data_IF_817088460371
#
_entry.id   IF_817088460371
#
_cell.length_a   1.000
_cell.length_b   1.000
_cell.length_c   1.000
_cell.angle_alpha   90.00
_cell.angle_beta   90.00
_cell.angle_gamma   90.00
#
_symmetry.space_group_name_H-M   'P 1'
#
loop_
_entity.id
_entity.type
_entity.pdbx_description
1 polymer ?
#
# COMPACT_ATOMS: atom_id res chain seq x y z
N UNK A 1 -10.71 4.43 8.39
CA UNK A 1 -10.77 5.26 6.94
C UNK A 1 -12.27 5.78 7.05
N UNK A 2 -11.95 7.09 7.30
CA UNK A 2 -13.67 8.56 7.60
C UNK A 2 -15.09 7.80 6.32
N UNK A 3 -14.18 7.60 5.04
CA UNK A 3 -15.22 6.95 3.72
C UNK A 3 -16.25 5.94 3.90
N UNK A 4 -15.28 5.17 4.31
CA UNK A 4 -15.76 3.38 4.55
C UNK A 4 -17.15 3.51 6.19
N UNK A 5 -16.21 4.49 6.96
CA UNK A 5 -17.43 4.48 8.13
C UNK A 5 -18.60 5.29 8.20
N UNK A 6 -18.74 5.80 6.32
CA UNK A 6 -19.78 6.73 6.57
C UNK A 6 -19.59 8.30 6.88
N UNK A 7 -18.66 8.68 7.74
CA UNK A 7 -18.64 9.95 8.38
C UNK A 7 -18.27 10.86 6.69
N UNK A 8 -17.41 10.56 5.88
CA UNK A 8 -17.04 11.45 4.41
C UNK A 8 -18.34 11.13 3.67
N UNK A 9 -18.89 11.86 2.74
CA UNK A 9 -19.60 12.08 1.52
C UNK A 9 -18.56 10.97 0.55
N UNK A 10 -19.45 10.13 -0.19
CA UNK A 10 -18.47 9.31 -1.33
C UNK A 10 -18.88 9.47 -2.59
N UNK A 11 -17.68 10.21 -3.25
CA UNK A 11 -17.69 10.46 -4.37
C UNK A 11 -18.60 8.75 -5.23
N UNK A 12 -19.00 9.63 -6.69
CA UNK A 12 -19.87 8.35 -7.12
C UNK A 12 -19.04 7.64 -7.78
N UNK A 13 -17.85 8.24 -8.58
CA UNK A 13 -16.29 7.16 -8.76
C UNK A 13 -16.20 5.93 -7.95
N UNK A 14 -16.48 5.96 -6.45
CA UNK A 14 -15.55 5.02 -5.56
C UNK A 14 -16.67 4.57 -4.81
N UNK A 15 -18.02 4.94 -5.14
CA UNK A 15 -19.08 4.28 -4.29
C UNK A 15 -19.32 2.91 -3.90
N UNK A 16 -19.29 2.00 -5.38
CA UNK A 16 -19.18 1.04 -5.61
C UNK A 16 -18.23 0.04 -4.75
N UNK A 17 -16.66 0.44 -4.72
CA UNK A 17 -15.78 -0.19 -4.07
C UNK A 17 -15.73 0.35 -2.30
N UNK A 18 -16.48 1.18 -2.11
CA UNK A 18 -16.58 1.85 -0.58
C UNK A 18 -17.62 0.58 -0.51
N UNK A 19 -18.89 0.71 -0.94
CA UNK A 19 -20.01 -0.48 -0.11
C UNK A 19 -19.63 -1.68 -0.59
N UNK A 20 -18.96 -2.60 -1.40
CA UNK A 20 -17.83 -3.85 -1.28
C UNK A 20 -17.11 -3.50 -0.24
N UNK A 21 -15.99 -2.86 0.33
CA UNK A 21 -15.59 -2.80 1.76
C UNK A 21 -16.68 -3.22 3.11
N UNK A 22 -17.57 -2.22 2.68
CA UNK A 22 -18.86 -2.79 4.10
C UNK A 22 -19.48 -3.37 3.74
N UNK A 23 -19.36 -4.51 2.78
CA UNK A 23 -20.07 -5.48 2.84
C UNK A 23 -19.40 -6.13 3.01
N UNK A 24 -17.65 -6.33 2.91
CA UNK A 24 -16.81 -7.52 3.42
C UNK A 24 -16.50 -7.24 4.63
N UNK A 25 -16.91 -6.27 5.31
CA UNK A 25 -16.51 -5.82 7.22
C UNK A 25 -17.21 -6.37 7.57
N UNK A 26 -18.92 -6.79 6.98
CA UNK A 26 -19.69 -6.76 8.00
C UNK A 26 -19.98 -8.30 8.46
N UNK A 27 -19.85 -8.24 9.89
CA UNK A 27 -20.19 -9.47 10.91
C UNK A 27 -18.42 -9.72 10.59
N UNK A 28 -17.63 -8.65 10.60
CA UNK A 28 -16.44 -9.43 10.91
C UNK A 28 -15.41 -8.15 12.24
N UNK A 29 -14.40 -8.75 12.61
CA UNK A 29 -14.61 -7.64 13.66
C UNK A 29 -12.78 -7.04 12.79
N UNK A 30 -12.52 -6.06 11.94
CA UNK A 30 -11.93 -5.42 11.69
C UNK A 30 -11.86 -3.96 11.47
N UNK A 31 -10.54 -3.66 12.30
CA UNK A 31 -10.11 -2.21 11.98
C UNK A 31 -9.93 -1.35 10.87
N UNK A 32 -9.77 -0.59 10.68
CA UNK A 32 -9.52 0.38 9.11
C UNK A 32 -8.25 1.14 10.01
N UNK A 33 -6.84 1.26 9.99
CA UNK A 33 -6.08 2.03 10.33
C UNK A 33 -5.36 2.80 9.51
N UNK A 34 -5.31 4.04 9.37
CA UNK A 34 -4.21 4.92 8.57
C UNK A 34 -3.04 4.58 9.21
N UNK A 35 -1.87 4.13 8.21
CA UNK A 35 -0.34 3.53 8.40
C UNK A 35 0.28 4.61 7.15
N UNK A 36 2.15 4.91 7.48
CA UNK A 36 2.76 5.60 6.91
C UNK A 36 2.63 4.77 5.58
N UNK A 37 2.95 5.31 4.24
CA UNK A 37 3.40 4.75 2.84
C UNK A 37 4.42 3.89 3.03
N UNK A 38 5.45 4.13 3.92
CA UNK A 38 6.63 3.71 4.17
C UNK A 38 6.45 1.97 5.03
N UNK A 39 5.47 2.32 5.91
CA UNK A 39 4.85 0.88 6.43
C UNK A 39 3.60 0.06 5.35
N UNK A 40 3.15 0.58 4.46
CA UNK A 40 2.71 -0.18 3.71
C UNK A 40 3.65 -0.81 1.92
N UNK A 41 4.60 -0.94 2.63
CA UNK A 41 5.54 -0.93 1.20
C UNK A 41 5.09 -2.59 0.35
N UNK A 42 4.99 -4.06 1.26
CA UNK A 42 5.03 -4.96 0.57
C UNK A 42 3.53 -4.67 -0.32
N UNK A 43 2.32 -3.95 0.42
CA UNK A 43 0.90 -3.92 -0.85
C UNK A 43 1.31 -2.80 -1.83
N UNK A 44 2.24 -1.93 -1.86
CA UNK A 44 2.60 -1.23 -2.52
C UNK A 44 3.50 -2.03 -3.76
N UNK A 45 4.20 -2.80 -3.32
CA UNK A 45 5.10 -3.66 -4.31
C UNK A 45 3.84 -4.42 -5.09
N UNK A 46 3.16 -4.94 -4.29
CA UNK A 46 2.25 -6.25 -4.63
C UNK A 46 0.90 -6.13 -5.78
N UNK A 47 0.93 -4.80 -5.65
CA UNK A 47 -0.07 -3.58 -6.75
C UNK A 47 1.18 -3.35 -7.91
N UNK A 48 1.70 -3.05 -7.66
CA UNK A 48 3.00 -2.87 -8.60
C UNK A 48 3.66 -3.80 -9.71
N UNK A 49 4.03 -5.12 -9.26
CA UNK A 49 3.50 -5.95 -10.01
C UNK A 49 2.44 -6.16 -10.50
N UNK A 50 1.44 -6.75 -10.36
CA UNK A 50 0.48 -6.91 -11.18
C UNK A 50 -0.27 -5.59 -11.92
N UNK A 51 0.07 -4.34 -11.68
CA UNK A 51 0.08 -3.33 -12.78
C UNK A 51 1.06 -3.37 -13.76
N UNK A 52 2.22 -4.11 -13.68
CA UNK A 52 3.41 -4.01 -14.68
C UNK A 52 3.48 -5.54 -15.36
N UNK A 53 2.50 -6.58 -15.24
CA UNK A 53 2.43 -7.52 -15.39
C UNK A 53 1.24 -7.47 -16.18
N UNK A 54 1.03 -6.58 -17.73
CA UNK A 54 -0.50 -7.01 -18.57
C UNK A 54 -0.65 -7.64 -18.96
N UNK A 55 -1.22 -8.70 -18.20
CA UNK A 55 -1.94 -10.36 -18.33
C UNK A 55 -3.15 -10.30 -17.64
N UNK A 56 -4.48 -10.69 -17.54
CA UNK A 56 -5.16 -11.38 -16.70
C UNK A 56 -4.77 -12.50 -15.68
N UNK A 57 -3.65 -12.82 -15.93
CA UNK A 57 -3.53 -14.44 -15.06
C UNK A 57 -3.25 -14.22 -13.62
N UNK A 58 -3.84 -14.37 -12.79
CA UNK A 58 -4.09 -14.39 -10.97
C UNK A 58 -2.65 -14.53 -10.67
N UNK A 59 -1.93 -13.72 -10.55
CA UNK A 59 -0.67 -14.14 -9.54
C UNK A 59 -0.82 -14.66 -8.30
N UNK A 60 -0.46 -16.08 -7.55
CA UNK A 60 -0.56 -16.08 -6.63
C UNK A 60 0.92 -17.02 -6.05
N UNK A 61 1.57 -16.41 -4.83
CA UNK A 61 2.05 -17.31 -4.03
C UNK A 61 1.82 -17.99 -2.78
N UNK A 62 2.31 -19.54 -2.69
CA UNK A 62 1.81 -20.28 -1.19
C UNK A 62 2.37 -19.97 -0.79
N UNK A 63 3.92 -19.85 -1.10
CA UNK A 63 5.02 -20.50 -0.06
C UNK A 63 6.10 -19.04 -0.22
N UNK A 64 6.20 -18.78 1.45
CA UNK A 64 7.81 -17.45 1.04
C UNK A 64 8.68 -17.91 0.22
N UNK A 65 8.99 -18.89 -0.42
CA UNK A 65 10.00 -19.39 -1.69
C UNK A 65 9.52 -18.91 -2.64
N UNK A 66 8.16 -18.94 -2.97
CA UNK A 66 7.88 -18.39 -4.43
C UNK A 66 7.90 -17.03 -4.45
N UNK A 67 8.13 -15.87 -3.67
CA UNK A 67 7.68 -14.54 -3.53
C UNK A 67 9.10 -13.96 -4.54
N UNK A 68 9.27 -12.88 -5.08
CA UNK A 68 10.25 -12.42 -5.42
C UNK A 68 10.74 -11.79 -4.44
N UNK A 69 12.38 -11.69 -4.75
CA UNK A 69 13.51 -11.32 -3.83
C UNK A 69 13.24 -9.94 -3.07
N UNK A 70 12.86 -8.90 -3.84
CA UNK A 70 12.31 -7.59 -3.26
C UNK A 70 11.32 -7.76 -2.00
N UNK A 71 10.08 -8.80 -2.55
CA UNK A 71 9.13 -8.70 -1.55
C UNK A 71 9.85 -9.70 -0.51
N UNK A 72 10.67 -10.56 -0.45
CA UNK A 72 10.89 -11.19 0.64
C UNK A 72 12.13 -10.20 1.32
N UNK A 73 12.66 -9.26 0.91
CA UNK A 73 13.37 -8.44 1.47
C UNK A 73 12.45 -7.63 2.26
N UNK A 74 11.53 -6.71 2.20
CA UNK A 74 10.81 -5.89 2.79
C UNK A 74 10.08 -6.44 3.69
N UNK A 75 9.16 -7.67 3.42
CA UNK A 75 8.85 -8.76 4.76
C UNK A 75 9.75 -9.05 5.84
N UNK A 76 11.18 -9.16 5.33
CA UNK A 76 11.93 -9.44 6.66
C UNK A 76 12.53 -8.20 7.30
N UNK A 77 11.99 -7.29 6.62
CA UNK A 77 12.66 -5.85 6.94
C UNK A 77 11.25 -5.25 8.03
N UNK A 78 10.08 -6.04 7.35
CA UNK A 78 9.16 -5.73 8.53
C UNK A 78 8.81 -6.91 9.95
N UNK A 79 8.97 -7.75 9.46
CA UNK A 79 9.30 -9.08 10.67
C UNK A 79 10.01 -8.28 11.52
N UNK A 80 11.27 -7.43 10.92
CA UNK A 80 12.24 -6.82 11.80
C UNK A 80 11.98 -6.04 12.42
N UNK A 81 11.32 -4.83 12.61
CA UNK A 81 10.65 -3.59 12.71
C UNK A 81 11.77 -2.93 12.30
N UNK A 82 11.89 -2.71 11.05
CA UNK A 82 13.12 -1.82 10.62
C UNK A 82 12.13 -0.87 9.55
N UNK A 83 12.27 0.52 10.23
CA UNK A 83 11.85 1.69 9.44
C UNK A 83 12.38 1.88 8.23
N UNK A 84 11.54 1.77 7.24
CA UNK A 84 11.65 2.28 5.96
C UNK A 84 11.53 3.58 5.54
N UNK A 85 12.84 4.78 5.67
CA UNK A 85 13.18 5.98 5.79
C UNK A 85 12.81 6.26 3.89
N UNK A 86 12.51 7.44 3.71
CA UNK A 86 12.39 8.24 2.63
C UNK A 86 12.91 9.10 2.65
N UNK A 87 14.47 9.23 2.39
CA UNK A 87 15.13 10.49 2.44
C UNK A 87 14.99 11.60 1.01
N UNK A 88 14.89 12.88 1.50
CA UNK A 88 15.11 13.78 0.29
C UNK A 88 16.12 14.52 0.22
N UNK A 89 16.74 14.14 -0.74
CA UNK A 89 17.79 15.98 -0.87
C UNK A 89 17.73 16.95 -1.43
N UNK A 90 18.19 17.89 -0.48
CA UNK A 90 17.54 19.09 -0.90
C UNK A 90 19.29 19.48 -1.54
N UNK A 91 19.18 20.00 -3.12
CA UNK A 91 20.62 20.54 -3.72
C UNK A 91 19.96 22.00 -3.38
N UNK A 92 20.98 22.71 -2.80
CA UNK A 92 21.02 24.45 -2.93
C UNK A 92 21.71 24.62 -4.17
N UNK A 93 20.96 24.86 -5.11
CA UNK A 93 21.06 25.48 -6.32
C UNK A 93 21.21 26.73 -6.90
N UNK A 94 20.66 27.67 -5.50
CA UNK A 94 20.33 29.20 -6.19
C UNK A 94 21.14 30.17 -5.21
N UNK A 95 22.11 29.88 -4.02
CA UNK A 95 22.54 30.71 -3.65
C UNK A 95 23.96 30.87 -4.12
N UNK A 96 24.12 31.62 -5.09
CA UNK A 96 25.60 32.61 -5.32
C UNK A 96 24.91 33.26 -6.67
N UNK A 97 24.54 34.46 -7.41
CA UNK A 97 24.76 35.09 -7.87
C UNK A 97 24.64 36.62 -6.88
N UNK A 98 25.88 36.95 -6.58
CA UNK A 98 25.98 38.22 -6.34
C UNK A 98 26.90 38.90 -7.55
#
# INVERSE_FOLDING_TARGET
MKMVEGVWHRPWEVTMEVRRIQILKDGLEVAIVHTLREGNKLADFMANIVFSFAGTDSICYNDFQDLPSEAKTILNMDKNQIPNLRIRKFQNGDFAQD
#
